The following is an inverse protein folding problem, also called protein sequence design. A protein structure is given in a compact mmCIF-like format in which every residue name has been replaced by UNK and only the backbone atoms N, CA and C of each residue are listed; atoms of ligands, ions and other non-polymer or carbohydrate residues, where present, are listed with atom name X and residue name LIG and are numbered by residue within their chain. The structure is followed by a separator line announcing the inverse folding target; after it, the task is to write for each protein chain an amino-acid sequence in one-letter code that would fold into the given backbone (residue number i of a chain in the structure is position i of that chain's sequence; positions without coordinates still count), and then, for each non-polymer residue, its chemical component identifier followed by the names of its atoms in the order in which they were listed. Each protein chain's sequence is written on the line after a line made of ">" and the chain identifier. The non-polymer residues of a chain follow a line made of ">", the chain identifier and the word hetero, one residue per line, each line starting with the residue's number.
data_IF_388949822806
#
_entry.id   IF_388949822806
#
_cell.length_a   1.000
_cell.length_b   1.000
_cell.length_c   1.000
_cell.angle_alpha   90.00
_cell.angle_beta   90.00
_cell.angle_gamma   90.00
#
_symmetry.space_group_name_H-M   'P 1'
#
loop_
_entity.id
_entity.type
_entity.pdbx_description
1 polymer ?
#
# COMPACT_ATOMS: atom_id res chain seq x y z
N UNK A 1 -23.31 8.05 -0.03
CA UNK A 1 -22.65 6.87 0.40
C UNK A 1 -21.38 7.08 1.34
N UNK A 2 -20.75 6.96 2.78
CA UNK A 2 -20.06 7.29 3.29
C UNK A 2 -19.19 6.83 3.01
N UNK A 3 -17.76 7.37 2.57
CA UNK A 3 -16.47 7.62 1.98
C UNK A 3 -15.34 6.51 2.81
N UNK A 4 -15.15 5.63 2.74
CA UNK A 4 -14.48 4.53 3.62
C UNK A 4 -12.57 5.08 3.03
N UNK A 5 -11.88 4.91 4.26
CA UNK A 5 -10.69 4.54 3.69
C UNK A 5 -10.06 3.59 4.06
N UNK A 6 -9.10 3.23 3.33
CA UNK A 6 -8.63 2.24 3.63
C UNK A 6 -7.53 1.75 3.30
N UNK A 7 -6.22 1.38 4.37
CA UNK A 7 -4.87 1.66 4.26
C UNK A 7 -4.05 0.01 4.09
N UNK A 8 -3.20 -0.14 3.02
CA UNK A 8 -2.74 -1.53 2.54
C UNK A 8 -1.06 -1.01 3.27
N UNK A 9 -0.45 -2.35 4.18
CA UNK A 9 0.77 -1.93 4.38
C UNK A 9 1.25 -2.81 3.71
N UNK A 10 2.25 -3.22 2.77
CA UNK A 10 2.46 -4.66 2.26
C UNK A 10 3.80 -4.20 0.93
N UNK A 11 4.19 -5.32 0.17
CA UNK A 11 5.26 -4.80 -0.90
C UNK A 11 4.81 -4.38 -2.14
N UNK A 12 5.74 -3.86 -3.20
CA UNK A 12 5.82 -3.83 -4.03
C UNK A 12 5.50 -4.80 -5.68
N UNK A 13 4.29 -4.31 -5.85
CA UNK A 13 4.70 -5.13 -7.68
C UNK A 13 4.17 -5.20 -8.51
N UNK A 14 5.73 -4.46 -9.11
CA UNK A 14 5.93 -3.74 -10.63
C UNK A 14 4.76 -4.03 -11.71
N UNK A 15 4.45 -5.32 -11.80
CA UNK A 15 3.31 -5.82 -12.54
C UNK A 15 1.63 -5.09 -12.16
N UNK A 16 1.59 -5.07 -11.32
CA UNK A 16 0.36 -4.70 -10.60
C UNK A 16 -0.82 -6.17 -10.81
N UNK A 17 -0.08 -6.86 -10.47
CA UNK A 17 -1.13 -8.39 -10.32
C UNK A 17 -1.34 -8.49 -8.65
N UNK A 18 -0.49 -7.94 -8.11
CA UNK A 18 -0.09 -7.85 -6.26
C UNK A 18 0.41 -7.28 -5.64
N UNK A 19 0.79 -7.04 -4.46
CA UNK A 19 1.05 -6.05 -3.58
C UNK A 19 0.22 -5.12 -3.50
N UNK A 20 0.73 -4.14 -3.36
CA UNK A 20 -0.10 -2.25 -3.00
C UNK A 20 -0.95 -1.98 -4.14
N UNK A 21 0.10 -2.51 -5.18
CA UNK A 21 -0.68 -2.46 -6.50
C UNK A 21 -2.34 -3.02 -6.49
N UNK A 22 -2.23 -4.26 -6.24
CA UNK A 22 -3.60 -4.90 -6.24
C UNK A 22 -4.72 -4.54 -5.39
N UNK A 23 -4.18 -4.31 -4.27
CA UNK A 23 -4.67 -3.76 -2.86
C UNK A 23 -5.67 -2.46 -3.50
N UNK A 24 -4.75 -1.21 -4.03
CA UNK A 24 -5.26 -0.24 -3.92
C UNK A 24 -6.30 -0.24 -5.80
N UNK A 25 -5.84 -1.14 -6.56
CA UNK A 25 -6.99 -1.20 -7.75
C UNK A 25 -8.22 -2.05 -6.63
N UNK A 26 -7.86 -2.63 -5.90
CA UNK A 26 -9.13 -3.45 -5.13
C UNK A 26 -10.18 -2.22 -4.35
N UNK A 27 -9.19 -1.35 -3.34
CA UNK A 27 -10.15 -0.17 -2.80
C UNK A 27 -10.47 0.32 -3.83
N UNK A 28 -9.95 0.80 -5.02
CA UNK A 28 -10.68 1.84 -5.50
C UNK A 28 -11.98 1.39 -6.27
N UNK A 29 -11.70 -0.01 -6.58
CA UNK A 29 -12.90 -0.96 -7.02
C UNK A 29 -14.50 -0.91 -6.30
N UNK A 30 -14.10 -0.77 -5.12
CA UNK A 30 -14.89 -1.11 -3.73
C UNK A 30 -15.19 0.16 -3.10
N UNK A 31 -14.37 1.61 -3.91
CA UNK A 31 -15.25 2.84 -3.70
C UNK A 31 -14.72 3.35 -2.64
N UNK A 32 -14.00 2.92 -1.82
CA UNK A 32 -12.69 3.46 -0.87
C UNK A 32 -11.75 4.23 -1.48
N UNK A 33 -11.34 5.22 -0.58
CA UNK A 33 -10.05 6.32 -0.69
C UNK A 33 -8.56 5.27 0.16
N UNK A 34 -7.44 4.78 -1.02
CA UNK A 34 -6.45 3.52 -0.80
C UNK A 34 -5.46 4.75 -0.38
N UNK A 35 -5.16 4.23 0.72
CA UNK A 35 -3.75 4.95 0.89
C UNK A 35 -3.04 3.79 1.18
N UNK A 36 -1.40 3.36 1.27
CA UNK A 36 -0.41 2.57 1.08
C UNK A 36 0.78 3.01 2.22
N UNK A 37 1.10 1.79 2.76
CA UNK A 37 2.84 1.70 3.15
C UNK A 37 3.99 0.89 2.79
N UNK A 38 5.13 0.87 2.46
CA UNK A 38 5.17 0.40 1.46
C UNK A 38 6.57 -0.63 2.69
N UNK A 39 6.74 -1.70 2.76
CA UNK A 39 7.68 -2.75 3.51
C UNK A 39 8.22 -3.31 2.58
N UNK A 40 8.69 -3.02 1.12
CA UNK A 40 9.84 -3.49 0.38
C UNK A 40 9.38 -3.20 -0.90
N UNK A 41 10.55 -2.59 -1.68
CA UNK A 41 10.44 -2.93 -3.12
C UNK A 41 10.66 -4.07 -3.61
N UNK A 42 9.97 -4.42 -4.93
CA UNK A 42 10.31 -5.74 -5.23
C UNK A 42 10.33 -5.37 -7.08
N UNK A 43 11.51 -6.04 -7.46
CA UNK A 43 11.42 -6.43 -8.87
C UNK A 43 10.78 -7.34 -9.27
N UNK A 44 9.75 -7.66 -9.78
CA UNK A 44 8.52 -8.47 -10.30
C UNK A 44 8.00 -8.41 -11.30
N UNK A 45 8.01 -9.59 -12.00
CA UNK A 45 7.28 -9.72 -13.08
C UNK A 45 6.24 -11.14 -13.33
N UNK A 46 5.77 -11.08 -14.23
CA UNK A 46 4.72 -12.66 -14.88
C UNK A 46 5.69 -13.61 -14.22
N UNK A 47 6.78 -14.08 -14.61
CA UNK A 47 7.29 -14.16 -14.43
C UNK A 47 8.29 -15.00 -13.35
N UNK A 48 7.98 -14.44 -12.19
CA UNK A 48 8.37 -14.32 -10.77
C UNK A 48 9.39 -13.26 -10.62
N UNK A 49 10.23 -13.54 -9.06
CA UNK A 49 10.62 -12.05 -8.56
C UNK A 49 12.30 -12.06 -8.50
N UNK A 50 13.12 -11.08 -9.52
CA UNK A 50 13.93 -10.66 -9.50
C UNK A 50 15.18 -10.25 -8.73
N UNK A 51 14.70 -9.29 -7.66
CA UNK A 51 15.06 -8.86 -6.27
C UNK A 51 14.18 -8.34 -5.54
N UNK A 52 14.88 -8.26 -4.28
CA UNK A 52 13.88 -7.53 -3.02
C UNK A 52 14.55 -6.39 -2.69
N UNK A 53 14.21 -5.21 -2.57
CA UNK A 53 14.95 -3.85 -1.97
C UNK A 53 13.82 -3.77 -0.24
N UNK A 54 14.70 -4.27 0.72
CA UNK A 54 14.33 -4.01 2.00
C UNK A 54 14.10 -2.98 2.02
N UNK A 55 13.15 -2.16 2.62
CA UNK A 55 12.95 -0.66 3.24
C UNK A 55 13.27 -0.96 5.11
N UNK A 56 13.64 0.29 5.27
CA UNK A 56 14.47 0.07 6.25
C UNK A 56 13.34 0.59 7.66
N UNK A 57 13.08 -0.20 8.85
CA UNK A 57 11.90 -0.28 9.48
C UNK A 57 11.40 1.24 10.05
N UNK A 58 12.36 1.88 10.38
CA UNK A 58 12.39 3.75 10.34
C UNK A 58 11.70 4.23 9.50
N UNK A 59 11.82 3.81 8.16
CA UNK A 59 11.10 4.61 7.34
C UNK A 59 9.72 3.97 6.95
N UNK A 60 9.57 2.54 7.35
CA UNK A 60 8.14 2.37 7.16
C UNK A 60 7.56 3.09 8.42
N UNK A 61 8.10 3.05 9.74
CA UNK A 61 7.51 3.27 10.91
C UNK A 61 7.04 5.47 10.33
N UNK A 62 8.13 6.15 9.78
CA UNK A 62 7.88 7.26 9.31
C UNK A 62 6.89 7.40 8.54
N UNK A 63 6.03 6.29 6.96
CA UNK A 63 5.30 6.64 6.24
C UNK A 63 4.25 5.71 7.34
N UNK A 64 3.86 5.17 8.19
CA UNK A 64 2.97 5.11 9.05
C UNK A 64 2.52 6.72 10.15
N UNK A 65 2.85 6.87 10.47
CA UNK A 65 3.17 8.12 11.09
C UNK A 65 2.42 9.58 10.00
N UNK A 66 2.94 9.41 8.75
CA UNK A 66 2.90 10.18 8.03
C UNK A 66 0.97 10.57 7.94
N UNK A 67 0.65 8.87 7.73
CA UNK A 67 -0.20 8.90 7.13
C UNK A 67 -1.65 9.05 8.27
N UNK A 68 -0.83 8.26 8.99
CA UNK A 68 -1.80 8.55 10.77
C UNK A 68 -2.03 9.62 11.51
N UNK A 69 -1.23 10.41 10.55
CA UNK A 69 -1.53 12.14 11.52
C UNK A 69 -2.07 13.00 10.80
N UNK A 70 -2.23 12.82 9.01
CA UNK A 70 -3.14 13.20 8.33
C UNK A 70 -4.38 13.07 7.71
N UNK A 71 -4.06 11.47 7.22
CA UNK A 71 -5.61 11.11 7.02
C UNK A 71 -6.62 10.54 8.06
N UNK A 72 -7.65 11.17 8.15
CA UNK A 72 -8.77 11.29 9.03
C UNK A 72 -9.57 9.75 8.96
N UNK A 73 -9.03 9.41 10.20
CA UNK A 73 -9.98 7.64 10.16
C UNK A 73 -11.60 7.89 10.54
N UNK A 74 -12.38 7.95 9.12
CA UNK A 74 -13.76 8.54 9.12
C UNK A 74 -14.86 7.47 9.63
N UNK A 75 -14.80 6.93 10.78
CA UNK A 75 -15.35 6.31 11.69
C UNK A 75 -16.53 7.15 12.39
N UNK A 76 -17.35 7.84 11.68
CA UNK A 76 -17.86 8.60 12.37
C UNK A 76 -19.69 8.85 11.40
#
# INVERSE_FOLDING_TARGET
>A
MKRINALTIAGTDPSGGAGIQADLKTFSALGAYGCSVITALVAQNTRGVQSVYRIEPDFVAAQLDSVFSDVPNRYH
#
